data_IF_027468682412
#
_entry.id   IF_027468682412
#
_cell.length_a   1.000
_cell.length_b   1.000
_cell.length_c   1.000
_cell.angle_alpha   90.00
_cell.angle_beta   90.00
_cell.angle_gamma   90.00
#
_symmetry.space_group_name_H-M   'P 1'
#
loop_
_entity.id
_entity.type
_entity.pdbx_description
1 polymer ?
#
# COMPACT_ATOMS: atom_id res chain seq x y z
N UNK A 1 35.92 -5.79 -42.59
CA UNK A 1 35.03 -4.98 -42.00
C UNK A 1 33.85 -5.87 -41.43
N UNK A 2 33.65 -5.52 -40.70
CA UNK A 2 32.22 -6.33 -39.85
C UNK A 2 31.01 -5.41 -39.85
N UNK A 3 30.33 -5.96 -40.76
CA UNK A 3 28.84 -5.45 -40.83
C UNK A 3 27.98 -5.84 -39.66
N UNK A 4 28.39 -4.39 -38.68
CA UNK A 4 27.12 -4.31 -37.89
C UNK A 4 25.85 -4.19 -38.23
N UNK A 5 25.04 -5.10 -38.52
CA UNK A 5 23.31 -5.05 -39.36
C UNK A 5 22.54 -4.99 -38.10
N UNK A 6 22.79 -3.75 -37.14
CA UNK A 6 21.53 -3.17 -36.64
C UNK A 6 20.14 -3.31 -37.14
N UNK A 7 19.47 -4.76 -36.35
CA UNK A 7 18.28 -4.58 -36.96
C UNK A 7 17.33 -3.68 -35.96
N UNK A 8 16.34 -3.17 -36.97
CA UNK A 8 15.92 -1.99 -36.55
C UNK A 8 13.90 -2.67 -35.86
N UNK A 9 14.02 -3.96 -35.64
CA UNK A 9 12.78 -4.22 -35.09
C UNK A 9 12.50 -4.51 -33.52
N UNK A 10 13.83 -5.16 -32.92
CA UNK A 10 13.72 -5.37 -31.43
C UNK A 10 13.04 -3.95 -31.03
N UNK A 11 13.64 -2.54 -30.68
CA UNK A 11 13.06 -1.51 -30.59
C UNK A 11 11.53 -1.56 -30.05
N UNK A 12 11.62 -1.28 -31.62
CA UNK A 12 9.89 -1.18 -31.70
C UNK A 12 9.20 -2.29 -31.00
N UNK A 13 9.60 -3.54 -30.68
CA UNK A 13 8.82 -4.89 -29.89
C UNK A 13 9.01 -4.61 -28.72
N UNK A 14 10.09 -4.00 -28.16
CA UNK A 14 10.49 -3.78 -26.91
C UNK A 14 9.99 -2.63 -26.02
N UNK A 15 9.42 -1.59 -27.03
CA UNK A 15 8.51 -0.73 -26.59
C UNK A 15 7.34 -1.15 -26.44
N UNK A 16 6.30 -1.88 -27.91
CA UNK A 16 4.89 -2.66 -27.44
C UNK A 16 5.33 -3.27 -26.35
N UNK A 17 6.32 -4.36 -25.77
CA UNK A 17 6.36 -4.99 -24.77
C UNK A 17 6.24 -4.76 -23.52
N UNK A 18 6.83 -3.04 -23.25
CA UNK A 18 6.63 -2.48 -21.91
C UNK A 18 5.20 -2.05 -21.59
N UNK A 19 5.04 -1.70 -22.52
CA UNK A 19 3.95 -1.08 -22.86
C UNK A 19 2.52 -1.95 -22.33
N UNK A 20 2.60 -2.81 -23.16
CA UNK A 20 1.41 -4.20 -22.52
C UNK A 20 1.91 -4.73 -21.45
N UNK A 21 3.59 -4.75 -20.55
CA UNK A 21 3.77 -5.29 -19.78
C UNK A 21 3.22 -3.88 -18.42
N UNK A 22 2.99 -2.76 -18.53
CA UNK A 22 2.76 -2.09 -17.93
C UNK A 22 1.30 -1.22 -17.67
N UNK A 23 0.51 -1.88 -18.98
CA UNK A 23 -0.94 -1.99 -18.94
C UNK A 23 -1.50 -3.25 -18.21
N UNK A 24 -0.36 -4.15 -17.84
CA UNK A 24 -0.93 -5.30 -17.36
C UNK A 24 -0.90 -5.05 -15.48
N UNK A 25 0.27 -4.59 -15.44
CA UNK A 25 0.67 -4.26 -13.96
C UNK A 25 -0.71 -3.31 -13.39
N UNK A 26 -1.11 -2.17 -14.28
CA UNK A 26 -1.73 -1.22 -13.82
C UNK A 26 -3.46 -2.33 -13.35
N UNK A 27 -3.25 -3.12 -14.08
CA UNK A 27 -4.84 -3.84 -14.03
C UNK A 27 -4.70 -4.50 -12.99
N UNK A 28 -3.37 -5.60 -12.96
CA UNK A 28 -3.48 -5.66 -11.47
C UNK A 28 -3.47 -5.48 -10.44
N UNK A 29 -2.69 -4.32 -9.90
CA UNK A 29 -2.68 -3.58 -8.86
C UNK A 29 -3.92 -3.20 -9.03
N UNK A 30 -5.16 -2.67 -9.91
CA UNK A 30 -6.26 -2.37 -9.68
C UNK A 30 -7.39 -3.37 -9.33
N UNK A 31 -7.09 -4.86 -9.77
CA UNK A 31 -8.02 -5.77 -9.14
C UNK A 31 -7.72 -5.94 -7.70
N UNK A 32 -6.46 -5.84 -7.03
CA UNK A 32 -6.38 -6.37 -5.93
C UNK A 32 -6.48 -4.95 -5.12
N UNK A 33 -6.69 -3.81 -5.71
CA UNK A 33 -7.15 -2.57 -4.76
C UNK A 33 -8.79 -3.00 -4.41
N UNK A 34 -9.08 -3.27 -5.54
CA UNK A 34 -10.85 -3.29 -5.50
C UNK A 34 -11.00 -4.38 -4.91
N UNK A 35 -10.56 -5.53 -4.49
CA UNK A 35 -10.11 -7.02 -3.53
C UNK A 35 -10.33 -6.51 -2.36
N UNK A 36 -9.45 -5.80 -2.10
CA UNK A 36 -9.03 -5.32 -0.40
C UNK A 36 -10.28 -4.34 0.02
N UNK A 37 -10.81 -3.48 -0.89
CA UNK A 37 -11.92 -2.77 -0.75
C UNK A 37 -13.21 -3.28 -0.56
N UNK A 38 -13.78 -4.29 -1.34
CA UNK A 38 -14.47 -5.02 -1.23
C UNK A 38 -15.01 -5.83 0.08
N UNK A 39 -13.37 -6.38 0.79
CA UNK A 39 -13.34 -6.89 1.91
C UNK A 39 -13.17 -5.93 3.06
N UNK A 40 -12.73 -4.99 3.06
CA UNK A 40 -12.81 -3.70 4.39
C UNK A 40 -14.23 -3.62 4.25
N UNK A 41 -15.19 -2.98 3.47
CA UNK A 41 -16.63 -3.04 2.96
C UNK A 41 -17.43 -4.09 3.76
N UNK A 42 -17.23 -5.43 3.50
CA UNK A 42 -17.89 -6.33 4.15
C UNK A 42 -17.80 -6.72 5.64
N UNK A 43 -16.93 -6.19 6.00
CA UNK A 43 -16.61 -6.16 7.54
C UNK A 43 -17.35 -5.09 8.07
N UNK A 44 -18.15 -4.01 7.86
CA UNK A 44 -19.11 -3.34 8.03
C UNK A 44 -18.54 -2.39 9.56
N UNK A 45 -16.67 -2.05 9.45
CA UNK A 45 -16.54 -1.65 10.40
C UNK A 45 -16.21 -0.14 10.17
N UNK A 46 -17.31 1.14 10.94
CA UNK A 46 -16.89 2.46 10.99
C UNK A 46 -15.85 2.91 11.84
N UNK A 47 -15.33 4.12 11.22
CA UNK A 47 -14.22 4.75 11.96
C UNK A 47 -14.47 5.21 13.51
N UNK A 48 -13.94 4.71 14.65
CA UNK A 48 -14.55 5.23 16.26
C UNK A 48 -14.16 6.66 16.16
N UNK A 49 -15.01 7.17 16.87
CA UNK A 49 -14.81 8.71 17.54
C UNK A 49 -13.60 8.41 18.62
N UNK A 50 -12.49 9.14 18.14
CA UNK A 50 -11.05 9.69 19.24
C UNK A 50 -12.00 9.93 20.94
N UNK A 51 -12.43 10.98 20.63
CA UNK A 51 -13.12 11.57 21.57
C UNK A 51 -14.36 12.13 21.18
N UNK A 52 -15.80 12.81 22.26
CA UNK A 52 -16.95 13.08 21.70
C UNK A 52 -16.79 14.54 21.15
N UNK A 53 -15.38 15.61 21.46
CA UNK A 53 -15.04 16.98 21.29
C UNK A 53 -14.65 16.85 20.09
N UNK A 54 -13.51 16.08 19.83
CA UNK A 54 -12.64 15.56 19.00
C UNK A 54 -12.56 14.21 18.42
N UNK A 55 -13.77 14.18 17.83
CA UNK A 55 -13.83 12.73 17.17
C UNK A 55 -12.63 12.22 16.01
N UNK A 56 -12.10 13.10 15.51
CA UNK A 56 -11.00 12.93 14.23
C UNK A 56 -11.42 12.71 13.08
N UNK A 57 -10.34 13.01 12.37
CA UNK A 57 -10.61 12.80 10.60
C UNK A 57 -11.19 11.29 10.53
N UNK A 58 -12.23 11.92 9.43
CA UNK A 58 -12.92 10.46 8.84
C UNK A 58 -13.88 9.11 9.89
N UNK A 59 -13.97 10.14 11.46
CA UNK A 59 -14.55 9.26 12.24
C UNK A 59 -16.40 9.14 11.59
N UNK A 60 -16.58 8.10 11.86
CA UNK A 60 -18.24 7.85 11.70
C UNK A 60 -18.59 7.25 9.82
N UNK A 61 -16.99 7.38 9.52
CA UNK A 61 -17.12 6.88 8.10
C UNK A 61 -16.82 5.46 7.88
N UNK A 62 -17.31 4.79 6.92
CA UNK A 62 -16.91 3.23 6.98
C UNK A 62 -15.07 3.06 6.47
N UNK A 63 -15.11 2.09 6.94
CA UNK A 63 -13.34 1.56 7.07
C UNK A 63 -13.29 1.15 5.34
N UNK A 64 -13.48 1.62 4.07
CA UNK A 64 -13.15 1.10 2.74
C UNK A 64 -12.19 1.53 2.26
N UNK A 65 -10.71 2.28 2.81
CA UNK A 65 -9.74 2.47 2.12
C UNK A 65 -8.80 2.87 3.10
N UNK A 66 -7.17 3.14 2.67
CA UNK A 66 -6.16 3.29 3.71
C UNK A 66 -5.99 4.30 4.54
N UNK A 67 -6.61 5.63 4.36
CA UNK A 67 -7.09 6.73 4.97
C UNK A 67 -7.51 6.27 6.03
N UNK A 68 -8.74 5.54 6.03
CA UNK A 68 -10.39 5.19 6.95
C UNK A 68 -9.66 4.48 7.46
N UNK A 69 -8.59 3.08 7.27
CA UNK A 69 -8.22 2.08 7.95
C UNK A 69 -6.95 2.47 8.99
N UNK A 70 -6.53 3.88 8.12
CA UNK A 70 -5.54 4.43 9.08
C UNK A 70 -5.80 5.38 10.55
N UNK A 71 -7.43 5.57 10.23
CA UNK A 71 -7.70 6.53 10.90
C UNK A 71 -8.58 5.52 12.12
N UNK A 72 -9.22 4.35 11.84
CA UNK A 72 -9.50 3.50 12.49
C UNK A 72 -8.40 2.69 13.23
N UNK A 73 -7.24 2.81 13.22
CA UNK A 73 -6.54 2.10 13.85
C UNK A 73 -5.51 3.00 14.99
N UNK A 74 -6.07 4.23 14.60
CA UNK A 74 -5.69 5.24 15.84
C UNK A 74 -6.73 5.79 16.43
N UNK A 75 -8.17 5.60 16.36
CA UNK A 75 -8.78 5.73 17.15
C UNK A 75 -8.56 4.25 18.58
N UNK A 76 -8.81 3.20 18.00
CA UNK A 76 -8.37 1.81 18.39
C UNK A 76 -6.94 1.96 19.47
N UNK A 77 -6.40 2.55 19.02
CA UNK A 77 -5.05 2.85 19.90
C UNK A 77 -5.25 3.68 20.68
N UNK A 78 -5.98 5.07 20.47
CA UNK A 78 -6.17 5.69 21.62
C UNK A 78 -7.38 4.95 22.53
N UNK A 79 -8.34 4.42 22.57
CA UNK A 79 -8.99 3.33 23.20
C UNK A 79 -8.76 2.71 24.09
N UNK A 80 -7.60 2.14 23.91
CA UNK A 80 -6.84 0.74 24.62
C UNK A 80 -6.14 1.75 25.60
N UNK A 81 -5.06 2.75 25.24
CA UNK A 81 -4.16 3.28 26.21
C UNK A 81 -5.14 4.25 26.95
N UNK A 82 -6.24 4.59 26.77
CA UNK A 82 -7.00 5.29 27.53
C UNK A 82 -7.76 4.18 29.00
N UNK A 83 -7.91 3.02 28.23
CA UNK A 83 -8.27 1.91 29.01
C UNK A 83 -7.39 0.96 29.97
N UNK A 84 -6.26 1.76 29.13
CA UNK A 84 -4.82 0.73 30.33
C UNK A 84 -3.88 1.79 30.81
N UNK A 85 -4.61 3.19 31.07
CA UNK A 85 -4.10 3.69 31.82
C UNK A 85 -2.89 4.60 31.48
N UNK A 86 -2.66 4.41 29.98
CA UNK A 86 -1.62 4.78 28.79
C UNK A 86 -0.35 3.23 28.86
N UNK A 87 -0.36 2.22 29.42
CA UNK A 87 0.50 1.11 29.67
C UNK A 87 0.55 0.34 28.63
N UNK A 88 1.68 -0.02 28.11
CA UNK A 88 1.67 -0.79 26.95
C UNK A 88 1.29 -2.23 27.19
N UNK A 89 0.68 -3.21 25.96
CA UNK A 89 0.74 -4.56 26.94
C UNK A 89 2.35 -5.14 27.63
N UNK A 90 3.61 -5.01 27.41
CA UNK A 90 4.43 -5.07 28.14
C UNK A 90 4.80 -4.52 29.15
N UNK A 91 4.09 -3.71 29.49
CA UNK A 91 4.60 -2.74 30.85
C UNK A 91 3.62 -3.12 31.75
N UNK A 92 2.01 -3.79 31.44
CA UNK A 92 0.76 -4.03 32.24
C UNK A 92 1.27 -5.38 32.48
N UNK A 93 2.32 -6.17 31.69
CA UNK A 93 2.87 -7.81 31.98
C UNK A 93 3.82 -7.62 32.95
N UNK A 94 4.70 -6.31 32.74
CA UNK A 94 5.87 -6.09 33.63
C UNK A 94 5.11 -5.87 35.48
N UNK A 95 4.34 -4.97 35.49
CA UNK A 95 3.51 -4.73 37.02
C UNK A 95 2.76 -6.10 37.50
N UNK A 96 2.01 -6.89 36.72
CA UNK A 96 1.19 -8.06 36.79
C UNK A 96 2.91 -8.69 38.19
N UNK A 97 4.05 -9.00 36.59
CA UNK A 97 4.98 -9.56 37.35
C UNK A 97 5.41 -8.66 38.70
N UNK A 98 5.99 -7.57 39.01
CA UNK A 98 5.94 -7.22 40.02
C UNK A 98 4.85 -7.18 41.35
N UNK A 99 3.22 -7.40 40.76
CA UNK A 99 2.75 -7.71 41.91
C UNK A 99 2.70 -8.94 42.27
N UNK A 100 2.97 -9.66 41.41
CA UNK A 100 2.92 -11.69 41.88
C UNK A 100 4.10 -11.56 42.78
N UNK A 101 5.41 -11.16 42.76
CA UNK A 101 6.79 -11.26 43.22
C UNK A 101 6.76 -10.06 44.77
N UNK A 102 5.80 -9.28 44.58
CA UNK A 102 5.98 -8.59 45.80
C UNK A 102 4.54 -9.55 47.27
N UNK A 103 3.64 -9.84 46.44
CA UNK A 103 2.42 -10.55 47.38
C UNK A 103 1.31 -11.12 46.49
N UNK A 104 1.68 -12.36 45.66
CA UNK A 104 0.37 -12.82 45.05
C UNK A 104 -0.75 -12.88 45.62
N UNK A 105 -0.94 -13.03 46.81
CA UNK A 105 -2.11 -13.59 47.82
C UNK A 105 -2.85 -12.12 48.26
N UNK A 106 -2.13 -10.91 48.50
CA UNK A 106 -2.81 -9.78 48.72
C UNK A 106 -2.82 -8.78 47.78
N UNK A 107 -2.54 -9.10 46.55
CA UNK A 107 -2.37 -7.95 45.33
C UNK A 107 -3.77 -9.26 44.04
N UNK A 108 -4.28 -10.13 44.73
CA UNK A 108 -5.07 -11.61 43.70
C UNK A 108 -6.11 -10.19 42.91
N UNK A 109 -6.45 -9.27 43.29
CA UNK A 109 -7.74 -8.48 42.43
C UNK A 109 -7.62 -7.67 41.52
N UNK A 110 -6.08 -6.67 41.69
CA UNK A 110 -5.39 -6.69 41.04
C UNK A 110 -4.42 -6.56 39.39
N UNK A 111 -4.04 -8.16 40.18
CA UNK A 111 -3.49 -8.96 38.68
C UNK A 111 -4.60 -9.57 38.40
N UNK A 112 -6.05 -9.62 38.95
CA UNK A 112 -6.74 -10.10 37.94
C UNK A 112 -7.18 -8.81 36.94
N UNK A 113 -7.78 -7.67 37.20
CA UNK A 113 -7.68 -6.56 36.84
C UNK A 113 -7.16 -6.11 35.38
N UNK A 114 -5.45 -6.51 36.14
CA UNK A 114 -4.37 -5.76 35.22
C UNK A 114 -4.61 -6.89 33.84
N UNK A 115 -4.81 -8.49 34.37
CA UNK A 115 -5.10 -9.19 33.20
C UNK A 115 -6.19 -9.10 32.11
N UNK A 116 -7.29 -8.33 32.55
CA UNK A 116 -8.11 -7.89 31.68
C UNK A 116 -8.03 -6.90 30.54
N UNK A 117 -7.48 -6.17 31.03
CA UNK A 117 -6.63 -4.81 30.38
C UNK A 117 -5.91 -5.31 29.68
N UNK A 118 -4.79 -6.06 30.26
CA UNK A 118 -3.52 -6.68 28.81
C UNK A 118 -4.29 -7.61 28.15
N UNK A 119 -5.37 -7.99 28.04
CA UNK A 119 -6.43 -8.99 27.21
C UNK A 119 -6.84 -8.06 26.22
N UNK A 120 -7.46 -7.19 26.51
CA UNK A 120 -7.63 -5.73 25.70
C UNK A 120 -7.19 -5.16 25.02
N UNK A 121 -5.93 -4.86 25.33
CA UNK A 121 -4.54 -4.31 24.73
C UNK A 121 -4.20 -5.04 23.94
N UNK A 122 -4.21 -6.01 24.26
CA UNK A 122 -3.06 -7.33 23.24
C UNK A 122 -4.29 -7.52 21.96
N UNK A 123 -5.76 -7.52 22.35
CA UNK A 123 -6.82 -7.98 21.01
C UNK A 123 -6.69 -6.14 20.17
N UNK A 124 -6.58 -5.12 21.05
CA UNK A 124 -6.43 -3.55 20.12
C UNK A 124 -5.08 -3.84 19.00
N UNK A 125 -4.11 -4.42 19.47
CA UNK A 125 -3.19 -4.61 18.85
C UNK A 125 -2.72 -5.56 17.98
N UNK A 126 -3.75 -6.47 18.01
CA UNK A 126 -4.18 -7.70 16.83
C UNK A 126 -4.74 -6.98 15.74
N UNK A 127 -6.12 -5.71 15.61
CA UNK A 127 -6.76 -5.21 15.25
C UNK A 127 -6.35 -4.25 14.36
N UNK A 128 -5.46 -3.26 14.99
CA UNK A 128 -4.64 -2.43 14.64
C UNK A 128 -3.47 -3.07 13.54
N UNK A 129 -2.96 -4.24 13.69
CA UNK A 129 -1.79 -4.89 12.63
C UNK A 129 -2.50 -5.36 11.63
N UNK A 130 -3.85 -5.76 11.68
CA UNK A 130 -4.83 -6.19 10.64
C UNK A 130 -4.93 -5.27 9.81
N UNK A 131 -5.50 -4.01 10.78
CA UNK A 131 -5.82 -2.96 9.25
C UNK A 131 -4.31 -2.17 9.03
N UNK A 132 -3.37 -2.25 9.85
CA UNK A 132 -2.10 -1.45 9.29
C UNK A 132 -1.85 -2.63 7.93
N UNK A 133 -2.07 -3.50 8.18
CA UNK A 133 -1.39 -4.66 6.98
C UNK A 133 -2.41 -4.60 5.65
N UNK A 134 -3.57 -4.30 6.05
CA UNK A 134 -4.64 -3.30 4.72
C UNK A 134 -4.06 -2.63 4.55
N UNK A 135 -3.75 -1.26 4.86
CA UNK A 135 -3.05 -0.12 4.87
C UNK A 135 -1.64 -0.62 4.19
N UNK A 136 -1.11 -1.45 4.10
CA UNK A 136 0.42 -1.53 3.80
C UNK A 136 0.02 -2.30 2.28
N UNK A 137 -0.98 -3.25 1.87
CA UNK A 137 -1.33 -3.66 1.12
C UNK A 137 -1.71 -2.65 -0.41
N UNK A 138 -2.90 -1.72 0.25
CA UNK A 138 -3.01 -0.37 -0.22
C UNK A 138 -1.91 -0.22 -1.21
N UNK A 139 -0.85 0.23 -0.39
CA UNK A 139 0.06 1.04 -0.79
C UNK A 139 1.33 0.22 -1.73
N UNK A 140 1.26 -0.92 -1.59
CA UNK A 140 1.89 -1.84 -2.61
C UNK A 140 1.06 -2.03 -3.78
N UNK A 141 -0.23 -2.05 -3.83
CA UNK A 141 -1.13 -2.03 -5.21
C UNK A 141 -1.00 -0.95 -5.88
N UNK A 142 -0.88 0.60 -5.02
CA UNK A 142 -0.91 1.79 -5.68
C UNK A 142 0.99 1.30 -6.20
N UNK A 143 1.79 1.29 -5.19
CA UNK A 143 3.13 0.86 -6.17
C UNK A 143 3.22 0.24 -7.63
N UNK A 144 2.55 -0.92 -7.22
CA UNK A 144 2.47 -2.10 -8.64
C UNK A 144 1.61 -1.32 -9.83
N UNK A 145 0.92 -0.37 -9.64
CA UNK A 145 0.28 0.58 -10.57
C UNK A 145 0.98 1.83 -11.20
N UNK A 146 1.56 2.48 -10.11
CA UNK A 146 3.01 3.44 -10.71
C UNK A 146 3.46 2.78 -11.51
N UNK A 147 4.41 1.74 -10.84
CA UNK A 147 5.71 0.74 -11.90
C UNK A 147 4.68 0.52 -13.23
N UNK A 148 3.80 0.15 -13.09
CA UNK A 148 2.72 0.35 -14.60
C UNK A 148 2.53 1.46 -15.29
N UNK A 149 2.28 2.70 -14.98
CA UNK A 149 2.87 3.80 -15.56
C UNK A 149 3.73 3.72 -16.34
N UNK A 150 4.82 3.79 -15.26
CA UNK A 150 6.37 4.20 -15.48
C UNK A 150 6.65 3.36 -17.12
N UNK A 151 6.06 2.04 -16.92
CA UNK A 151 6.94 1.04 -18.12
C UNK A 151 6.00 1.39 -18.71
N UNK A 152 4.80 1.97 -19.32
CA UNK A 152 4.13 2.89 -20.49
C UNK A 152 4.53 3.90 -20.78
N UNK A 153 5.52 4.83 -20.03
CA UNK A 153 5.95 5.59 -20.48
C UNK A 153 6.97 5.82 -20.98
N UNK A 154 7.79 4.61 -20.42
CA UNK A 154 9.29 4.00 -20.96
C UNK A 154 8.95 3.72 -22.45
N UNK A 155 7.62 3.22 -22.58
CA UNK A 155 7.47 2.51 -23.99
C UNK A 155 7.16 2.93 -25.06
N UNK A 156 6.80 4.27 -24.94
CA UNK A 156 5.96 5.63 -25.35
C UNK A 156 7.13 6.20 -26.00
N UNK A 157 7.81 6.85 -24.57
CA UNK A 157 8.92 7.09 -24.52
C UNK A 157 10.08 6.58 -26.00
N UNK A 158 10.33 5.19 -26.18
CA UNK A 158 10.99 4.58 -26.66
C UNK A 158 10.10 4.42 -28.81
N UNK A 159 9.05 4.52 -28.77
CA UNK A 159 8.29 3.96 -29.56
C UNK A 159 8.18 5.73 -30.40
N UNK A 160 8.47 6.86 -29.65
CA UNK A 160 8.41 8.00 -30.65
C UNK A 160 9.65 8.28 -31.23
N UNK A 161 11.09 7.34 -30.60
CA UNK A 161 12.69 8.25 -30.53
C UNK A 161 12.68 7.04 -31.72
N UNK A 162 12.56 5.66 -31.84
CA UNK A 162 12.15 4.93 -33.08
C UNK A 162 11.34 5.62 -34.45
N UNK A 163 10.38 5.80 -34.05
CA UNK A 163 9.28 6.83 -35.24
C UNK A 163 10.50 7.45 -35.99
N UNK A 164 10.72 8.82 -35.20
CA UNK A 164 11.05 9.89 -35.70
C UNK A 164 12.36 9.79 -36.54
N UNK A 165 13.42 8.70 -36.07
CA UNK A 165 14.15 7.87 -36.91
C UNK A 165 13.94 7.06 -38.27
N UNK A 166 13.10 6.76 -38.42
CA UNK A 166 12.36 6.31 -39.62
C UNK A 166 12.11 7.38 -40.69
N UNK A 167 11.61 8.52 -39.73
CA UNK A 167 11.26 9.74 -40.95
C UNK A 167 12.31 10.02 -42.02
N UNK A 168 13.45 10.49 -40.89
CA UNK A 168 14.59 11.10 -40.90
C UNK A 168 15.59 10.32 -42.12
N UNK A 169 15.59 8.81 -41.92
CA UNK A 169 16.07 7.81 -43.18
C UNK A 169 15.09 7.66 -44.42
N UNK A 170 13.88 7.87 -44.37
CA UNK A 170 12.75 8.11 -45.20
C UNK A 170 13.53 9.15 -46.24
N UNK A 171 13.70 10.36 -45.14
CA UNK A 171 13.67 11.42 -46.11
C UNK A 171 15.11 11.89 -46.56
N UNK A 172 16.12 11.06 -45.98
CA UNK A 172 17.94 10.98 -46.85
C UNK A 172 17.58 10.36 -47.77
N UNK A 173 17.14 9.03 -48.12
CA UNK A 173 16.97 7.99 -49.26
C UNK A 173 16.13 9.06 -50.25
N UNK A 174 15.02 9.81 -49.70
CA UNK A 174 14.79 10.99 -50.85
C UNK A 174 15.63 11.70 -51.94
N UNK A 175 16.18 12.40 -51.21
CA UNK A 175 17.06 13.02 -51.61
C UNK A 175 18.46 12.76 -52.13
N UNK A 176 18.81 11.41 -52.33
CA UNK A 176 19.71 10.81 -52.94
C UNK A 176 19.32 10.35 -54.26
N UNK A 177 18.19 10.26 -55.05
CA UNK A 177 18.02 9.29 -55.67
C UNK A 177 18.29 10.01 -56.62
N UNK A 178 18.84 9.35 -57.93
CA UNK A 178 19.80 10.42 -58.83
C UNK A 178 18.79 10.27 -60.08
N UNK A 179 18.66 11.36 -60.54
CA UNK A 179 18.00 11.93 -61.56
C UNK A 179 17.80 10.87 -62.76
N UNK A 180 17.09 10.69 -62.94
CA UNK A 180 16.74 9.31 -64.42
C UNK A 180 17.22 11.11 -65.19
N UNK A 181 18.03 10.44 -66.07
CA UNK A 181 18.05 11.20 -67.43
C UNK A 181 17.63 10.17 -69.16
#
# INVERSE_FOLDING_TARGET
MSSITTSRKPVAIVAILSMVAGLVLIIAGGVVWGMITSQLKDEEITVSAVTDEEPGALAGKDVAGPFTAFAQANAINHHALAGSDGKTYAEIGAEVAGLKAADAEGNADQIAALGEQRTTVMNASFLRASLFTSVVAYGVSALVMGLGVMFILLGWSQWLLAAARTEQVAATTHESAPAAV
#
